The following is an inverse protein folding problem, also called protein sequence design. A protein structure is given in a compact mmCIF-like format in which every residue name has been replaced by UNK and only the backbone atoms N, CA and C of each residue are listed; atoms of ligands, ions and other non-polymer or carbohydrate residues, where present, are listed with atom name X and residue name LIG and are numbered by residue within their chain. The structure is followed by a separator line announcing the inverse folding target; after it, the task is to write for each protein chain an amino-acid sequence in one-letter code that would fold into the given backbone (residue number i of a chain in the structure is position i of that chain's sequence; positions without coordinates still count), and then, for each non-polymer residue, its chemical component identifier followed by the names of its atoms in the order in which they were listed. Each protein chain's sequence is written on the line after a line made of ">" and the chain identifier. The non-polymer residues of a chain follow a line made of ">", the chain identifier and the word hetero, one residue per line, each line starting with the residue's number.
data_IF_369737865268
#
_entry.id   IF_369737865268
#
_cell.length_a   1.000
_cell.length_b   1.000
_cell.length_c   1.000
_cell.angle_alpha   90.00
_cell.angle_beta   90.00
_cell.angle_gamma   90.00
#
_symmetry.space_group_name_H-M   'P 1'
#
loop_
_entity.id
_entity.type
_entity.pdbx_description
1 polymer ?
#
# COMPACT_ATOMS: atom_id res chain seq x y z
N UNK A 1 14.59 -6.59 23.42
CA UNK A 1 13.20 -5.65 23.42
C UNK A 1 13.03 -5.17 21.54
N UNK A 2 14.00 -4.42 21.14
CA UNK A 2 13.96 -3.97 19.78
C UNK A 2 13.14 -5.09 18.58
N UNK A 3 13.50 -6.09 18.90
CA UNK A 3 13.60 -7.39 17.54
C UNK A 3 11.99 -7.91 17.94
N UNK A 4 11.77 -7.84 19.12
CA UNK A 4 10.20 -8.39 19.68
C UNK A 4 9.23 -7.77 19.42
N UNK A 5 9.02 -5.80 19.43
CA UNK A 5 8.55 -5.05 19.12
C UNK A 5 8.30 -4.59 17.77
N UNK A 6 9.49 -5.72 16.65
CA UNK A 6 9.64 -4.85 15.20
C UNK A 6 8.51 -6.45 14.88
N UNK A 7 9.06 -7.44 15.64
CA UNK A 7 8.24 -8.72 15.20
C UNK A 7 6.77 -8.71 15.54
N UNK A 8 6.01 -8.22 16.43
CA UNK A 8 4.75 -7.94 16.78
C UNK A 8 3.81 -7.18 15.76
N UNK A 9 4.68 -5.73 14.89
CA UNK A 9 4.27 -4.99 14.38
C UNK A 9 4.04 -5.94 13.22
N UNK A 10 5.02 -6.16 12.68
CA UNK A 10 4.77 -7.02 11.18
C UNK A 10 4.24 -8.25 11.69
N UNK A 11 3.96 -8.77 12.69
CA UNK A 11 2.67 -10.15 13.23
C UNK A 11 0.90 -9.73 12.83
N UNK A 12 1.12 -8.29 13.22
CA UNK A 12 -0.21 -7.34 13.44
C UNK A 12 -0.34 -7.10 11.74
N UNK A 13 0.42 -6.41 11.09
CA UNK A 13 0.14 -6.51 9.59
C UNK A 13 -0.06 -7.33 8.78
N UNK A 14 0.44 -8.78 9.15
CA UNK A 14 0.40 -10.11 8.62
C UNK A 14 -0.94 -10.14 9.46
N UNK A 15 -1.58 -10.31 10.38
CA UNK A 15 -2.81 -10.55 11.09
C UNK A 15 -3.97 -9.74 10.29
N UNK A 16 -3.91 -8.97 10.20
CA UNK A 16 -5.15 -7.82 9.46
C UNK A 16 -5.18 -8.04 7.68
N UNK A 17 -4.43 -8.83 6.93
CA UNK A 17 -4.25 -9.21 5.45
C UNK A 17 -3.87 -7.81 4.70
N UNK A 18 -3.28 -6.47 6.17
CA UNK A 18 -3.11 -5.31 4.74
C UNK A 18 -1.74 -5.35 4.43
N UNK A 19 -1.52 -5.12 3.02
CA UNK A 19 -0.23 -4.98 2.15
C UNK A 19 -0.04 -3.50 2.40
N UNK A 20 1.06 -3.36 2.47
CA UNK A 20 1.75 -1.51 2.76
C UNK A 20 2.69 -1.57 2.02
N UNK A 21 3.05 -0.47 1.59
CA UNK A 21 4.73 -0.19 1.09
C UNK A 21 4.75 1.13 1.70
N UNK A 22 5.72 1.14 1.78
CA UNK A 22 6.51 3.21 2.21
C UNK A 22 7.32 2.86 1.47
N UNK A 23 7.29 4.13 0.69
CA UNK A 23 7.60 5.23 -0.04
C UNK A 23 9.02 6.41 0.63
N UNK A 24 10.07 6.94 0.53
CA UNK A 24 10.73 7.66 0.66
C UNK A 24 10.06 8.95 -0.74
N UNK A 25 10.61 10.31 -0.42
CA UNK A 25 10.44 11.52 -1.53
C UNK A 25 10.43 11.18 -2.57
N UNK A 26 11.18 10.25 -3.42
CA UNK A 26 11.82 10.19 -4.35
C UNK A 26 10.70 8.87 -4.96
N UNK A 27 9.96 8.69 -4.14
CA UNK A 27 9.01 7.62 -4.54
C UNK A 27 9.57 6.05 -4.68
N UNK A 28 10.75 5.86 -3.89
CA UNK A 28 11.37 4.76 -3.59
C UNK A 28 11.20 3.83 -2.62
N UNK A 29 11.48 2.59 -2.62
CA UNK A 29 10.34 1.72 -1.54
C UNK A 29 11.55 1.34 -0.79
N UNK A 30 10.99 1.89 0.84
CA UNK A 30 11.72 1.41 1.69
C UNK A 30 11.59 0.26 2.80
N UNK A 31 10.05 0.28 2.66
CA UNK A 31 9.83 -1.10 3.86
C UNK A 31 8.53 -1.36 2.50
N UNK A 32 8.26 -2.81 3.25
CA UNK A 32 6.69 -3.58 2.29
C UNK A 32 6.43 -4.44 3.35
N UNK A 33 5.10 -4.92 3.68
CA UNK A 33 4.82 -6.10 4.12
C UNK A 33 4.66 -7.45 3.00
N UNK A 34 5.16 -8.47 3.34
CA UNK A 34 4.37 -9.63 2.62
C UNK A 34 3.62 -9.54 1.75
N UNK A 35 2.33 -9.03 2.50
CA UNK A 35 0.83 -8.95 1.68
C UNK A 35 0.54 -8.55 0.61
N UNK A 36 1.46 -7.49 0.62
CA UNK A 36 0.99 -6.31 -0.23
C UNK A 36 1.51 -6.81 -1.85
N UNK A 37 2.99 -8.43 -1.82
CA UNK A 37 2.97 -8.63 -2.97
C UNK A 37 2.05 -9.68 -3.99
N UNK A 38 0.76 -9.59 -3.14
CA UNK A 38 -0.65 -10.24 -3.82
C UNK A 38 -0.97 -8.96 -5.44
N UNK A 39 -0.67 -8.14 -4.99
CA UNK A 39 -0.96 -6.83 -6.16
C UNK A 39 0.30 -6.51 -6.46
N UNK A 40 1.14 -6.00 -5.98
CA UNK A 40 2.58 -5.29 -6.55
C UNK A 40 3.67 -6.49 -6.31
N UNK A 41 4.55 -7.04 -7.36
CA UNK A 41 4.97 -7.99 -7.52
C UNK A 41 6.59 -7.31 -7.14
N UNK A 42 6.62 -6.75 -6.09
CA UNK A 42 7.97 -6.74 -5.56
C UNK A 42 8.73 -7.43 -4.79
N UNK A 43 10.45 -7.76 -4.67
CA UNK A 43 11.16 -8.49 -3.68
C UNK A 43 12.09 -7.78 -3.14
N UNK A 44 12.50 -8.48 -2.17
CA UNK A 44 13.37 -7.49 -0.91
C UNK A 44 14.06 -7.04 -1.89
N UNK A 45 15.08 -7.98 -3.20
CA UNK A 45 15.93 -6.71 -3.74
C UNK A 45 15.65 -5.66 -4.29
N UNK A 46 14.46 -4.96 -4.33
CA UNK A 46 13.80 -4.04 -4.97
C UNK A 46 13.31 -2.99 -3.74
N UNK A 47 13.76 -3.33 -2.63
CA UNK A 47 14.34 -1.74 -1.76
C UNK A 47 15.43 -1.25 -2.29
N UNK A 48 14.85 0.40 -2.41
CA UNK A 48 15.82 1.42 -2.79
C UNK A 48 15.08 1.87 -4.13
N UNK A 49 14.35 0.53 -5.13
CA UNK A 49 14.02 0.69 -6.48
C UNK A 49 13.02 1.94 -6.42
N UNK A 50 12.51 2.64 -7.59
CA UNK A 50 11.35 3.08 -7.58
C UNK A 50 10.41 2.40 -8.12
N UNK A 51 8.96 2.99 -7.31
CA UNK A 51 7.82 2.21 -7.50
C UNK A 51 7.60 1.76 -8.83
N UNK A 52 6.94 2.99 -9.44
CA UNK A 52 7.09 2.78 -11.23
C UNK A 52 7.41 1.67 -11.44
N UNK A 53 9.10 1.42 -11.50
CA UNK A 53 9.46 0.31 -12.10
C UNK A 53 8.60 -1.27 -11.60
N UNK A 54 8.05 -1.40 -10.79
CA UNK A 54 7.39 -2.53 -9.51
C UNK A 54 6.19 -2.87 -10.74
N UNK A 55 6.09 -3.70 -11.15
CA UNK A 55 4.48 -4.60 -11.90
C UNK A 55 3.29 -4.38 -11.18
N UNK A 56 2.16 -4.36 -10.97
CA UNK A 56 1.07 -4.12 -10.14
C UNK A 56 0.23 -4.70 -11.11
N UNK A 57 -1.30 -5.43 -10.42
CA UNK A 57 -2.39 -6.15 -10.96
C UNK A 57 -3.29 -4.89 -11.00
N UNK A 58 -3.37 -3.74 -10.35
CA UNK A 58 -4.20 -2.62 -10.26
C UNK A 58 -4.29 -2.14 -11.61
N UNK A 59 -5.74 -2.29 -11.75
CA UNK A 59 -6.25 -1.82 -13.41
C UNK A 59 -6.62 -0.38 -13.13
N UNK A 60 -6.06 0.41 -14.40
CA UNK A 60 -6.15 1.95 -14.82
C UNK A 60 -5.99 2.47 -13.62
N UNK A 61 -4.98 2.20 -12.80
CA UNK A 61 -4.57 2.59 -11.36
C UNK A 61 -3.29 3.27 -11.36
N UNK A 62 -2.98 5.00 -11.59
CA UNK A 62 -1.73 5.23 -11.47
C UNK A 62 -1.58 6.05 -10.09
N UNK A 63 -0.56 4.78 -9.80
CA UNK A 63 -0.18 4.74 -8.08
C UNK A 63 0.76 6.12 -7.88
N UNK A 64 1.82 6.39 -9.06
CA UNK A 64 2.72 7.41 -8.84
C UNK A 64 2.18 9.36 -8.63
N UNK A 65 0.81 9.00 -9.50
CA UNK A 65 0.61 10.15 -9.67
C UNK A 65 -0.39 10.49 -8.43
N UNK A 66 -1.11 9.95 -7.65
CA UNK A 66 -1.54 10.08 -6.48
C UNK A 66 -0.70 10.60 -5.30
N UNK A 67 0.86 9.18 -5.39
CA UNK A 67 1.83 9.57 -4.19
C UNK A 67 2.34 10.96 -4.18
N UNK A 68 2.58 11.28 -5.78
CA UNK A 68 3.31 13.20 -5.65
C UNK A 68 2.10 14.02 -5.51
N UNK A 69 0.96 13.71 -5.41
CA UNK A 69 0.33 14.17 -5.27
C UNK A 69 -0.22 14.47 -3.25
N UNK A 70 -0.24 13.08 -2.93
CA UNK A 70 -0.09 13.50 -1.64
C UNK A 70 1.29 14.08 -1.08
N UNK A 71 2.50 13.67 -1.45
CA UNK A 71 4.28 14.03 -1.23
C UNK A 71 3.49 16.00 -1.30
N UNK A 72 3.29 16.50 -2.16
CA UNK A 72 3.00 17.70 -2.34
C UNK A 72 1.87 18.11 -0.88
N UNK A 73 0.54 17.68 -1.57
CA UNK A 73 -0.56 18.15 -0.21
C UNK A 73 -0.63 17.90 0.74
N UNK A 74 0.26 16.82 1.07
CA UNK A 74 -0.01 16.37 2.65
C UNK A 74 -1.76 16.03 2.48
N UNK A 75 -2.10 15.69 1.71
CA UNK A 75 -3.76 15.43 2.06
C UNK A 75 -3.65 13.77 1.56
N UNK A 76 -4.45 12.91 2.45
CA UNK A 76 -4.63 11.55 2.17
C UNK A 76 -5.14 11.80 0.76
N UNK A 77 -5.10 10.43 -0.03
CA UNK A 77 -6.11 9.79 -1.12
C UNK A 77 -6.11 8.47 -0.95
N UNK A 78 -7.63 7.83 -0.89
CA UNK A 78 -8.77 6.78 -1.07
C UNK A 78 -8.86 5.94 -2.49
N UNK A 79 -9.00 5.32 -2.97
CA UNK A 79 -9.21 4.71 -4.23
C UNK A 79 -9.90 3.43 -4.07
N UNK A 80 -11.11 2.96 -4.19
CA UNK A 80 -11.43 1.78 -4.28
C UNK A 80 -11.11 1.39 -5.76
N UNK A 81 -10.71 0.15 -5.89
CA UNK A 81 -10.32 -0.17 -6.98
C UNK A 81 -10.83 -1.52 -7.49
N UNK A 82 -11.22 -2.08 -8.20
CA UNK A 82 -11.79 -3.61 -9.26
C UNK A 82 -10.41 -4.11 -10.10
N UNK A 83 -10.59 -5.08 -9.67
CA UNK A 83 -9.63 -5.96 -10.86
C UNK A 83 -10.13 -6.90 -11.66
N UNK A 84 -10.03 -7.15 -12.21
CA UNK A 84 -9.93 -8.51 -13.43
C UNK A 84 -10.36 -9.64 -13.37
N UNK A 85 -10.48 -9.94 -11.70
CA UNK A 85 -10.79 -11.17 -10.99
C UNK A 85 -12.04 -10.99 -9.98
N UNK A 86 -12.63 -10.66 -10.05
CA UNK A 86 -13.68 -10.07 -8.96
C UNK A 86 -12.76 -9.86 -7.33
N UNK A 87 -11.63 -9.20 -7.29
CA UNK A 87 -10.87 -9.00 -6.03
C UNK A 87 -11.61 -7.21 -6.04
N UNK A 88 -11.60 -7.02 -4.97
CA UNK A 88 -11.67 -5.54 -4.67
C UNK A 88 -10.75 -4.88 -4.27
N UNK A 89 -10.05 -3.69 -4.12
CA UNK A 89 -8.80 -3.08 -3.51
C UNK A 89 -9.53 -1.61 -3.01
N UNK A 90 -9.16 -0.90 -1.35
CA UNK A 90 -9.28 -0.34 -1.14
C UNK A 90 -7.72 0.74 -1.00
N UNK A 91 -7.04 1.55 -1.69
CA UNK A 91 -6.40 1.36 -1.63
C UNK A 91 -6.04 3.14 -1.35
N UNK A 92 -5.03 3.10 -0.23
CA UNK A 92 -4.66 4.95 0.46
C UNK A 92 -3.52 4.77 0.16
N UNK A 93 -3.42 5.90 0.43
CA UNK A 93 -1.91 7.37 0.36
C UNK A 93 -2.30 8.11 1.00
N UNK A 94 -1.15 7.92 2.15
CA UNK A 94 -1.00 9.01 3.18
C UNK A 94 0.39 9.03 3.46
N UNK A 95 0.56 10.59 4.04
CA UNK A 95 1.85 11.15 4.44
C UNK A 95 2.59 10.64 5.09
N UNK A 96 3.39 10.16 5.25
CA UNK A 96 4.38 10.18 6.52
C UNK A 96 5.85 10.42 6.30
N UNK A 97 5.28 11.07 7.52
CA UNK A 97 6.50 11.93 8.13
C UNK A 97 6.94 11.22 9.43
N UNK A 98 8.35 11.08 9.29
CA UNK A 98 9.10 10.20 10.70
C UNK A 98 10.02 11.25 11.14
N UNK A 99 10.27 11.42 12.27
CA UNK A 99 10.95 12.11 13.11
C UNK A 99 12.55 11.75 12.77
N UNK A 100 13.07 11.17 11.79
CA UNK A 100 14.68 10.88 11.16
C UNK A 100 14.45 11.96 10.10
N UNK A 101 13.48 12.11 9.39
CA UNK A 101 13.47 13.02 8.09
C UNK A 101 13.70 12.37 7.08
N UNK A 102 13.42 10.88 7.17
CA UNK A 102 12.89 10.09 5.92
C UNK A 102 11.16 10.36 5.70
N UNK A 103 10.92 11.60 5.16
CA UNK A 103 9.81 11.45 4.65
C UNK A 103 9.63 10.84 3.44
N UNK A 104 8.03 10.24 3.33
CA UNK A 104 7.49 10.07 2.14
C UNK A 104 5.99 9.71 2.11
N UNK A 105 5.69 8.42 1.94
CA UNK A 105 4.26 8.26 1.47
C UNK A 105 4.09 6.72 2.01
N UNK A 106 2.66 6.46 2.69
CA UNK A 106 2.36 5.26 3.18
C UNK A 106 1.42 4.50 2.32
N UNK A 107 1.77 3.53 1.12
CA UNK A 107 0.31 3.37 0.33
C UNK A 107 -0.05 1.71 1.12
N UNK A 108 -1.28 1.69 1.51
CA UNK A 108 -2.13 0.87 2.07
C UNK A 108 -3.12 -0.07 0.60
N UNK A 109 -2.92 -1.19 1.06
CA UNK A 109 -4.04 -2.13 0.11
C UNK A 109 -4.71 -2.79 0.90
N UNK A 110 -5.91 -3.09 1.20
CA UNK A 110 -6.99 -3.93 1.96
C UNK A 110 -7.90 -4.42 0.59
N UNK A 111 -7.94 -5.80 1.05
CA UNK A 111 -8.86 -6.61 0.03
C UNK A 111 -9.96 -6.53 0.82
N UNK A 112 -11.20 -5.70 -0.06
CA UNK A 112 -12.45 -5.69 0.10
C UNK A 112 -13.70 -6.56 -0.92
N UNK A 113 -12.99 -7.37 -1.28
CA UNK A 113 -14.07 -8.49 -2.01
C UNK A 113 -14.85 -9.33 -0.97
N UNK A 114 -14.73 -9.40 0.24
CA UNK A 114 -15.95 -10.04 0.92
C UNK A 114 -16.44 -8.68 1.27
N UNK A 115 -16.53 -7.41 1.39
CA UNK A 115 -17.39 -6.58 2.31
C UNK A 115 -18.31 -6.03 0.46
N UNK A 116 -18.15 -5.85 -0.38
CA UNK A 116 -18.74 -5.65 -1.30
C UNK A 116 -20.04 -6.84 -1.48
N UNK A 117 -19.72 -8.26 -1.50
CA UNK A 117 -20.91 -8.73 -1.67
C UNK A 117 -21.67 -8.73 -0.64
N UNK A 118 -22.44 -7.98 0.80
CA UNK A 118 -23.15 -7.83 1.28
C UNK A 118 -23.79 -6.79 0.43
N UNK A 119 -23.66 -5.93 -0.06
CA UNK A 119 -24.26 -4.40 -0.43
C UNK A 119 -25.05 -4.95 -1.90
N UNK A 120 -25.03 -6.11 -2.61
CA UNK A 120 -26.13 -6.98 -3.18
C UNK A 120 -27.70 -7.55 -3.02
N UNK A 121 -27.54 -7.61 -1.60
CA UNK A 121 -28.70 -8.67 -0.91
C UNK A 121 -29.96 -7.76 -0.42
N UNK A 122 -29.80 -6.39 -0.61
CA UNK A 122 -30.99 -5.24 -0.57
C UNK A 122 -31.82 -4.98 -1.76
N UNK A 123 -32.49 -5.86 -2.81
CA UNK A 123 -33.16 -4.63 -3.03
C UNK A 123 -33.84 -5.81 -3.97
#
# INVERSE_FOLDING_TARGET
>A
ELTQLTSDMDNLLRSTEIGTIFLDTELRIRKFTPVVTRAFHVLEQDIGRPIGHIAHTLLNYDLISDAATVLQTREPIERSLETNGNENYLVRVLPYDSDRHDNGVVVTLIDTTQFTHQRTSTN
#
